data_IF_795682270439
#
_entry.id   IF_795682270439
#
_cell.length_a   1.000
_cell.length_b   1.000
_cell.length_c   1.000
_cell.angle_alpha   90.00
_cell.angle_beta   90.00
_cell.angle_gamma   90.00
#
_symmetry.space_group_name_H-M   'P 1'
#
loop_
_entity.id
_entity.type
_entity.pdbx_description
1 polymer ?
#
# COMPACT_ATOMS: atom_id res chain seq x y z
N UNK A 1 -53.47 6.69 -15.07
CA UNK A 1 -52.82 8.06 -13.90
C UNK A 1 -51.97 8.06 -14.19
N UNK A 2 -51.36 9.51 -14.34
CA UNK A 2 -50.05 10.74 -15.06
C UNK A 2 -49.22 10.49 -13.52
N UNK A 3 -49.26 9.56 -12.57
CA UNK A 3 -48.55 9.19 -11.39
C UNK A 3 -47.04 8.42 -11.67
N UNK A 4 -47.68 7.36 -12.23
CA UNK A 4 -46.57 6.46 -12.77
C UNK A 4 -45.23 6.48 -13.68
N UNK A 5 -46.09 7.54 -14.95
CA UNK A 5 -45.23 7.84 -16.16
C UNK A 5 -44.30 9.13 -15.55
N UNK A 6 -44.84 9.95 -14.70
CA UNK A 6 -44.21 11.20 -13.82
C UNK A 6 -42.82 10.16 -12.93
N UNK A 7 -43.22 9.49 -12.10
CA UNK A 7 -41.97 8.40 -11.36
C UNK A 7 -41.08 7.93 -12.05
N UNK A 8 -41.33 7.45 -13.29
CA UNK A 8 -40.53 7.13 -14.17
C UNK A 8 -39.59 7.90 -14.84
N UNK A 9 -40.07 9.12 -15.39
CA UNK A 9 -39.51 10.14 -15.83
C UNK A 9 -38.52 10.98 -14.85
N UNK A 10 -38.88 10.72 -13.75
CA UNK A 10 -38.32 11.64 -12.25
C UNK A 10 -36.86 10.68 -12.04
N UNK A 11 -36.95 9.05 -12.15
CA UNK A 11 -35.82 8.49 -12.12
C UNK A 11 -35.07 8.32 -13.19
N UNK A 12 -35.63 8.45 -14.50
CA UNK A 12 -34.85 8.50 -15.82
C UNK A 12 -33.78 9.60 -15.63
N UNK A 13 -34.21 10.71 -15.36
CA UNK A 13 -33.54 12.22 -14.79
C UNK A 13 -32.29 11.73 -13.89
N UNK A 14 -32.53 11.14 -12.54
CA UNK A 14 -31.77 11.00 -11.63
C UNK A 14 -30.70 9.88 -11.90
N UNK A 15 -31.05 9.08 -12.64
CA UNK A 15 -30.17 7.96 -13.09
C UNK A 15 -29.91 8.94 -14.38
N UNK A 16 -30.07 9.25 -15.16
CA UNK A 16 -29.41 9.91 -16.44
C UNK A 16 -28.13 11.16 -15.53
N UNK A 17 -28.43 11.81 -14.44
CA UNK A 17 -27.57 13.22 -13.73
C UNK A 17 -26.48 12.20 -13.13
N UNK A 18 -27.15 11.24 -12.54
CA UNK A 18 -25.95 10.40 -12.08
C UNK A 18 -24.46 9.60 -12.78
N UNK A 19 -25.37 9.21 -14.25
CA UNK A 19 -24.25 8.76 -15.25
C UNK A 19 -23.51 9.75 -15.86
N UNK A 20 -24.62 10.80 -15.78
CA UNK A 20 -23.69 12.21 -16.41
C UNK A 20 -22.59 12.70 -15.92
N UNK A 21 -22.45 12.58 -14.52
CA UNK A 21 -21.78 13.10 -13.59
C UNK A 21 -20.62 12.24 -13.88
N UNK A 22 -20.54 10.83 -13.50
CA UNK A 22 -19.79 9.35 -13.82
C UNK A 22 -18.76 9.55 -14.84
N UNK A 23 -19.66 10.12 -16.38
CA UNK A 23 -19.24 10.01 -17.64
C UNK A 23 -18.20 11.43 -17.61
N UNK A 24 -18.36 12.72 -16.78
CA UNK A 24 -17.83 13.75 -16.60
C UNK A 24 -16.67 13.68 -15.74
N UNK A 25 -16.51 12.58 -14.81
CA UNK A 25 -15.15 12.91 -14.02
C UNK A 25 -14.25 11.61 -15.01
N UNK A 26 -14.92 11.02 -15.59
CA UNK A 26 -13.81 10.10 -16.80
C UNK A 26 -13.46 11.06 -17.60
N UNK A 27 -13.91 11.40 -18.50
CA UNK A 27 -13.23 12.45 -19.78
C UNK A 27 -12.93 13.33 -19.10
N UNK A 28 -13.36 14.26 -17.92
CA UNK A 28 -12.62 15.41 -17.83
C UNK A 28 -11.64 15.54 -16.46
N UNK A 29 -11.55 14.04 -15.60
CA UNK A 29 -10.47 14.25 -14.54
C UNK A 29 -9.32 13.49 -14.87
N UNK A 30 -7.90 13.49 -15.08
CA UNK A 30 -7.16 12.71 -15.48
C UNK A 30 -6.43 12.11 -14.48
N UNK A 31 -6.33 10.38 -14.34
CA UNK A 31 -5.61 9.66 -12.74
C UNK A 31 -4.35 10.17 -12.71
N UNK A 32 -3.87 10.42 -11.66
CA UNK A 32 -2.09 10.92 -11.38
C UNK A 32 -2.26 9.64 -10.83
N UNK A 33 -0.80 9.10 -11.77
CA UNK A 33 -0.07 7.64 -10.88
C UNK A 33 0.90 8.19 -10.04
N UNK A 34 0.53 7.65 -8.85
CA UNK A 34 1.81 8.11 -7.83
C UNK A 34 2.41 6.32 -7.60
N UNK A 35 3.91 6.82 -7.12
CA UNK A 35 4.72 5.54 -6.76
C UNK A 35 4.26 5.18 -5.59
N UNK A 36 3.81 3.75 -5.04
CA UNK A 36 3.36 3.60 -3.81
C UNK A 36 4.27 2.44 -3.61
N UNK A 37 5.09 2.50 -2.67
CA UNK A 37 6.29 1.85 -2.45
C UNK A 37 4.96 0.61 -0.94
N UNK A 38 5.46 -0.86 -1.42
CA UNK A 38 4.52 -1.84 -0.11
C UNK A 38 5.77 -2.57 -0.02
N UNK A 39 5.93 -2.70 1.22
CA UNK A 39 6.55 -3.66 1.87
C UNK A 39 6.38 -4.93 1.48
N UNK A 40 7.11 -5.93 1.10
CA UNK A 40 6.80 -7.62 0.86
C UNK A 40 7.74 -8.18 1.52
N UNK A 41 7.32 -8.51 2.55
CA UNK A 41 8.07 -9.68 3.90
C UNK A 41 8.03 -11.07 2.71
N UNK A 42 9.70 -11.01 2.36
CA UNK A 42 10.06 -12.52 1.90
C UNK A 42 10.29 -13.54 2.65
N UNK A 43 9.27 -14.25 3.25
CA UNK A 43 9.46 -15.36 4.51
C UNK A 43 11.36 -16.49 4.12
N UNK A 44 11.57 -16.43 3.13
CA UNK A 44 12.60 -17.19 2.98
C UNK A 44 13.56 -16.63 2.99
N UNK A 45 13.98 -15.14 2.76
CA UNK A 45 15.16 -14.26 3.45
C UNK A 45 14.73 -13.94 5.20
N UNK A 46 13.81 -13.85 5.46
CA UNK A 46 13.92 -14.04 6.96
C UNK A 46 14.58 -14.79 7.25
N UNK A 47 14.13 -16.19 7.18
CA UNK A 47 14.90 -17.42 7.93
C UNK A 47 16.41 -17.46 7.73
N UNK A 48 16.97 -17.07 6.73
CA UNK A 48 18.38 -16.88 6.62
C UNK A 48 18.63 -15.28 7.67
N UNK A 49 18.23 -14.73 7.85
CA UNK A 49 18.76 -13.22 9.03
C UNK A 49 17.88 -13.97 10.10
N UNK A 50 19.39 -15.19 10.65
CA UNK A 50 19.44 -15.74 11.64
C UNK A 50 19.78 -14.23 12.51
N UNK A 51 19.69 -13.86 14.01
CA UNK A 51 20.01 -12.63 14.73
C UNK A 51 21.66 -12.95 14.44
N UNK A 52 22.15 -11.82 14.04
CA UNK A 52 23.73 -11.71 13.98
C UNK A 52 23.65 -11.26 15.76
N UNK A 53 23.54 -12.47 16.63
CA UNK A 53 24.46 -11.82 17.61
C UNK A 53 25.87 -11.32 17.51
N UNK A 54 25.71 -10.16 18.15
CA UNK A 54 26.86 -9.41 17.92
C UNK A 54 28.17 -10.55 18.36
N UNK A 55 29.37 -10.63 17.59
CA UNK A 55 30.48 -11.42 18.42
C UNK A 55 30.73 -10.68 20.21
N UNK A 56 30.10 -11.39 20.85
CA UNK A 56 30.79 -11.00 22.34
C UNK A 56 32.54 -10.94 21.90
N UNK A 57 32.82 -9.54 22.72
CA UNK A 57 33.74 -8.69 22.29
C UNK A 57 34.91 -10.11 22.87
N UNK A 58 35.77 -10.37 21.72
CA UNK A 58 36.97 -11.39 21.40
C UNK A 58 37.89 -11.02 22.58
N UNK A 59 37.82 -11.59 23.15
CA UNK A 59 38.40 -11.88 24.56
C UNK A 59 40.21 -12.28 23.67
N UNK A 60 40.75 -11.41 22.94
CA UNK A 60 42.10 -10.95 22.73
C UNK A 60 42.63 -10.14 24.19
N UNK A 61 43.53 -11.02 24.66
CA UNK A 61 44.59 -11.28 24.71
C UNK A 61 45.10 -11.85 25.72
N UNK A 62 46.05 -13.18 25.57
CA UNK A 62 47.02 -14.07 27.04
C UNK A 62 48.27 -12.72 26.98
N UNK A 63 47.82 -12.07 27.81
CA UNK A 63 49.08 -10.57 27.72
C UNK A 63 50.24 -11.31 28.05
N UNK A 64 51.53 -11.52 27.78
CA UNK A 64 52.65 -12.07 28.11
C UNK A 64 53.16 -11.49 29.00
N UNK A 65 53.01 -10.92 30.32
CA UNK A 65 52.81 -9.85 31.27
C UNK A 65 53.62 -10.90 32.66
N UNK A 66 54.82 -11.31 32.60
CA UNK A 66 55.49 -12.07 33.67
C UNK A 66 56.75 -12.85 33.38
N UNK A 67 57.09 -12.03 32.65
CA UNK A 67 58.84 -12.33 32.48
C UNK A 67 59.53 -10.46 32.10
N UNK A 68 59.60 -9.97 33.10
CA UNK A 68 60.54 -8.89 33.29
C UNK A 68 60.21 -8.68 34.68
#
# INVERSE_FOLDING_TARGET
>A
MPTLTRLLIVLALLAGAVFAVMWALVTFVRPEIVPVTIDVPIPALQERRAPVTPPAPASSTPSVEGLR
#
